data_IF_038890185270
#
_entry.id   IF_038890185270
#
_cell.length_a   1.000
_cell.length_b   1.000
_cell.length_c   1.000
_cell.angle_alpha   90.00
_cell.angle_beta   90.00
_cell.angle_gamma   90.00
#
_symmetry.space_group_name_H-M   'P 1'
#
loop_
_entity.id
_entity.type
_entity.pdbx_description
1 polymer ?
#
# COMPACT_ATOMS: atom_id res chain seq x y z
N UNK A 1 29.51 8.77 35.54
CA UNK A 1 30.32 8.67 33.97
C UNK A 1 29.99 9.75 33.12
N UNK A 2 30.50 10.61 32.48
CA UNK A 2 30.46 11.34 31.06
C UNK A 2 29.28 11.36 30.18
N UNK A 3 28.23 12.17 30.28
CA UNK A 3 27.02 12.31 29.00
C UNK A 3 27.60 11.61 27.76
N UNK A 4 27.57 10.49 27.66
CA UNK A 4 27.68 9.48 26.48
C UNK A 4 26.87 9.11 26.26
N UNK A 5 26.29 9.72 25.03
CA UNK A 5 25.47 9.39 23.95
C UNK A 5 24.49 7.82 24.68
N UNK A 6 23.71 7.71 25.26
CA UNK A 6 23.02 6.81 25.54
C UNK A 6 22.80 6.40 24.24
N UNK A 7 22.11 4.85 23.93
CA UNK A 7 21.30 4.21 22.46
C UNK A 7 20.18 4.90 22.52
N UNK A 8 19.70 4.86 21.55
CA UNK A 8 18.33 5.75 21.11
C UNK A 8 17.54 4.12 21.62
N UNK A 9 17.07 3.94 22.38
CA UNK A 9 16.73 2.69 22.99
C UNK A 9 15.56 2.96 24.20
N UNK A 10 14.19 2.71 24.30
CA UNK A 10 13.50 2.97 25.48
C UNK A 10 12.91 4.24 25.45
N UNK A 11 13.13 4.91 26.62
CA UNK A 11 12.73 5.94 26.71
C UNK A 11 13.49 7.28 26.08
N UNK A 12 15.04 7.11 25.71
CA UNK A 12 14.90 7.90 25.00
C UNK A 12 14.48 8.26 23.17
N UNK A 13 14.88 6.81 22.47
CA UNK A 13 13.73 6.69 21.82
C UNK A 13 12.45 7.54 21.35
N UNK A 14 11.69 6.96 22.28
CA UNK A 14 10.20 7.58 22.95
C UNK A 14 10.51 9.21 22.76
N UNK A 15 11.24 9.88 23.96
CA UNK A 15 11.36 11.37 23.51
C UNK A 15 12.16 11.98 22.20
N UNK A 16 12.74 11.28 21.69
CA UNK A 16 13.36 11.15 20.49
C UNK A 16 12.27 11.33 19.19
N UNK A 17 11.42 10.44 19.31
CA UNK A 17 9.86 10.57 18.43
C UNK A 17 9.29 11.57 18.64
N UNK A 18 8.64 12.20 19.86
CA UNK A 18 7.78 12.91 20.08
C UNK A 18 8.56 14.35 20.02
N UNK A 19 9.35 14.79 20.31
CA UNK A 19 10.22 15.70 20.36
C UNK A 19 11.38 15.79 18.99
N UNK A 20 10.94 17.45 17.99
CA UNK A 20 10.55 18.50 18.97
C UNK A 20 9.34 18.89 18.48
N UNK A 21 8.57 19.74 19.28
CA UNK A 21 7.60 19.73 19.19
C UNK A 21 7.20 21.43 19.01
N UNK A 22 6.65 21.69 17.65
CA UNK A 22 6.52 23.08 17.50
C UNK A 22 4.97 23.43 17.41
N UNK A 23 5.11 25.01 17.73
CA UNK A 23 3.99 25.23 17.90
C UNK A 23 3.19 25.53 16.23
N UNK A 24 2.00 25.79 16.06
CA UNK A 24 1.14 25.95 14.65
C UNK A 24 1.67 27.32 14.06
N UNK A 25 1.99 28.32 14.81
CA UNK A 25 2.72 29.42 14.06
C UNK A 25 4.18 29.36 14.12
N UNK A 26 4.92 28.15 14.32
CA UNK A 26 6.51 28.72 14.29
C UNK A 26 7.14 29.03 15.15
N UNK A 27 6.22 29.90 16.26
CA UNK A 27 7.19 30.83 16.97
C UNK A 27 7.70 30.15 18.12
N UNK A 28 7.56 29.32 18.50
CA UNK A 28 7.99 28.52 19.74
C UNK A 28 8.39 26.94 19.09
N UNK A 29 9.22 26.37 19.53
CA UNK A 29 10.00 24.83 19.92
C UNK A 29 10.45 24.53 20.96
N UNK A 30 9.97 23.67 21.00
CA UNK A 30 10.22 22.42 22.66
C UNK A 30 11.17 21.63 22.15
N UNK A 31 12.15 21.75 22.55
CA UNK A 31 13.61 20.35 22.78
C UNK A 31 14.00 19.39 23.77
N UNK A 32 13.85 18.60 23.68
CA UNK A 32 14.46 17.32 24.78
C UNK A 32 15.52 17.76 24.96
N UNK A 33 16.19 17.45 26.04
CA UNK A 33 18.08 17.60 26.33
C UNK A 33 18.30 16.26 27.23
N UNK A 34 17.78 16.47 28.19
CA UNK A 34 17.92 15.21 29.01
C UNK A 34 16.85 14.62 29.90
N UNK A 35 16.95 13.69 29.99
CA UNK A 35 16.15 12.92 31.02
C UNK A 35 17.46 12.11 32.52
N UNK A 36 16.63 12.63 34.06
CA UNK A 36 17.14 12.09 34.68
C UNK A 36 16.41 11.23 35.45
N UNK A 37 16.66 9.81 36.60
CA UNK A 37 15.49 9.75 37.41
C UNK A 37 16.56 9.97 39.18
N UNK A 38 15.61 10.33 39.78
CA UNK A 38 16.05 10.95 41.10
C UNK A 38 16.02 9.06 41.99
N UNK A 39 16.81 9.14 42.81
CA UNK A 39 16.62 7.72 43.22
C UNK A 39 15.27 7.98 44.39
N UNK A 40 14.81 6.41 43.95
CA UNK A 40 13.66 6.33 45.00
C UNK A 40 13.78 6.38 46.60
N UNK A 41 12.51 7.03 46.40
CA UNK A 41 12.38 7.98 48.61
C UNK A 41 12.48 6.74 49.15
N UNK A 42 12.11 5.42 49.23
CA UNK A 42 11.52 4.04 49.62
C UNK A 42 12.66 2.98 49.27
N UNK A 43 13.37 2.39 50.49
CA UNK A 43 13.30 0.91 49.70
C UNK A 43 12.33 -0.15 49.39
N UNK A 44 12.51 -1.36 49.06
CA UNK A 44 11.58 -2.50 48.41
C UNK A 44 10.96 -2.56 49.75
N UNK A 45 11.94 -3.14 50.94
CA UNK A 45 11.00 -3.50 52.12
C UNK A 45 10.42 -2.40 52.92
N UNK A 46 10.94 -1.26 52.26
CA UNK A 46 9.44 -0.30 53.55
C UNK A 46 8.39 -0.18 52.24
N UNK A 47 8.52 -0.24 51.04
CA UNK A 47 7.32 -0.47 50.02
C UNK A 47 6.20 -1.02 50.61
N UNK A 48 7.06 -2.30 51.10
CA UNK A 48 5.73 -4.09 51.26
C UNK A 48 5.43 -3.46 52.28
N UNK A 49 5.94 -3.15 53.13
CA UNK A 49 5.40 -2.91 54.72
C UNK A 49 4.33 -1.68 54.79
N UNK A 50 4.64 -1.07 53.44
CA UNK A 50 3.43 0.71 53.76
C UNK A 50 2.53 0.60 52.70
N UNK A 51 2.39 -0.67 51.83
CA UNK A 51 1.32 -0.79 50.76
C UNK A 51 1.49 0.36 49.73
N UNK A 52 3.87 1.25 49.34
CA UNK A 52 3.82 1.55 48.34
C UNK A 52 3.93 0.97 46.97
N UNK A 53 4.08 1.68 45.97
CA UNK A 53 4.72 1.17 45.01
C UNK A 53 6.29 1.86 45.00
N UNK A 54 7.21 0.80 44.64
CA UNK A 54 8.30 1.09 44.36
C UNK A 54 9.10 1.70 42.63
N UNK A 55 9.39 2.84 43.01
CA UNK A 55 9.18 4.03 41.71
C UNK A 55 10.21 4.85 42.00
N UNK A 56 10.51 5.59 40.94
CA UNK A 56 11.66 6.67 40.84
C UNK A 56 11.05 7.58 40.63
N UNK A 57 11.48 8.94 40.80
CA UNK A 57 10.72 10.38 40.55
C UNK A 57 11.72 10.38 38.64
N UNK A 58 10.52 10.58 37.92
CA UNK A 58 11.51 10.99 36.06
C UNK A 58 11.51 12.50 36.32
N UNK A 59 12.61 13.06 36.19
CA UNK A 59 12.53 14.45 35.47
C UNK A 59 13.92 14.75 34.26
N UNK A 60 12.70 15.64 33.53
CA UNK A 60 13.28 15.80 32.54
C UNK A 60 13.45 17.16 31.86
N UNK A 61 14.61 17.39 31.52
CA UNK A 61 14.97 18.78 31.31
C UNK A 61 14.75 19.38 30.20
N UNK A 62 13.80 20.00 29.75
CA UNK A 62 13.01 20.66 28.23
C UNK A 62 13.79 22.35 28.21
N UNK A 63 13.34 22.22 27.31
CA UNK A 63 14.57 23.77 26.66
C UNK A 63 13.25 24.19 25.50
N UNK A 64 12.47 25.40 25.95
CA UNK A 64 12.04 26.23 25.10
C UNK A 64 12.31 27.29 24.38
N UNK A 65 12.37 27.03 23.06
CA UNK A 65 12.72 27.86 22.37
C UNK A 65 11.75 28.80 21.76
N UNK A 66 12.30 30.22 21.99
CA UNK A 66 11.05 31.37 21.88
C UNK A 66 11.58 31.64 19.63
N UNK A 67 10.95 32.09 18.94
CA UNK A 67 11.49 32.75 18.10
C UNK A 67 10.26 34.13 17.42
N UNK A 68 11.16 34.59 17.37
CA UNK A 68 10.53 36.06 17.42
C UNK A 68 11.05 35.88 15.60
N UNK A 69 9.71 36.02 15.06
CA UNK A 69 9.53 36.15 13.64
C UNK A 69 8.79 37.35 13.11
N UNK A 70 9.65 37.72 12.56
CA UNK A 70 9.79 39.69 11.71
C UNK A 70 8.66 39.19 10.39
N UNK A 71 7.73 39.83 10.54
CA UNK A 71 6.70 39.42 9.70
C UNK A 71 6.75 40.13 8.01
N UNK A 72 8.24 40.87 8.15
CA UNK A 72 8.71 41.73 6.40
C UNK A 72 9.48 41.03 6.43
N UNK A 73 10.36 39.91 6.90
CA UNK A 73 11.51 39.49 6.48
C UNK A 73 11.30 37.86 6.74
N UNK A 74 10.62 37.41 7.66
CA UNK A 74 10.91 35.97 7.43
C UNK A 74 12.15 35.10 8.10
N UNK A 75 12.75 36.00 8.61
CA UNK A 75 14.00 35.63 9.34
C UNK A 75 13.30 35.57 10.89
N UNK A 76 13.66 33.96 11.43
CA UNK A 76 13.43 33.74 12.68
C UNK A 76 14.64 33.83 13.12
N UNK A 77 14.66 34.78 14.31
CA UNK A 77 15.78 35.06 15.03
C UNK A 77 14.92 34.62 17.01
N UNK A 78 15.99 34.19 17.62
CA UNK A 78 15.88 33.45 18.66
C UNK A 78 16.03 34.64 19.61
N UNK A 79 14.66 34.37 20.50
CA UNK A 79 14.19 35.26 21.56
C UNK A 79 14.48 34.93 22.73
N UNK A 80 14.17 34.05 23.04
CA UNK A 80 14.73 33.33 24.69
C UNK A 80 14.92 32.24 24.68
N UNK A 81 15.54 31.70 25.17
CA UNK A 81 15.91 30.26 25.90
C UNK A 81 15.58 29.72 26.77
N UNK A 82 14.81 28.91 27.42
CA UNK A 82 14.18 28.55 28.63
C UNK A 82 14.70 27.42 28.90
N UNK A 83 15.54 26.78 29.60
CA UNK A 83 15.74 25.64 30.48
C UNK A 83 15.01 25.65 31.53
N UNK A 84 14.38 24.14 31.30
CA UNK A 84 13.81 23.56 32.84
C UNK A 84 13.78 22.36 33.14
N UNK A 85 13.74 21.88 34.10
CA UNK A 85 13.76 20.61 34.62
C UNK A 85 12.29 20.36 35.40
N UNK A 86 11.67 19.94 34.42
CA UNK A 86 9.89 19.62 34.50
C UNK A 86 9.74 17.50 35.55
N UNK A 87 9.14 18.12 36.07
CA UNK A 87 8.82 16.32 36.49
C UNK A 87 7.43 15.61 35.73
N UNK A 88 8.15 14.45 35.16
CA UNK A 88 6.83 13.91 34.01
C UNK A 88 6.26 12.41 35.25
N UNK A 89 6.60 12.55 36.39
CA UNK A 89 6.16 11.08 37.14
C UNK A 89 7.06 10.73 37.88
N UNK A 90 6.10 9.40 38.60
CA UNK A 90 7.16 8.01 38.87
C UNK A 90 6.97 7.10 37.96
N UNK A 91 8.20 6.60 38.06
CA UNK A 91 8.51 5.21 36.80
C UNK A 91 8.93 4.16 37.93
N UNK A 92 8.04 2.84 37.91
CA UNK A 92 7.98 1.94 38.73
C UNK A 92 9.76 1.25 38.35
N UNK A 93 10.46 0.93 39.56
CA UNK A 93 11.47 0.15 39.00
C UNK A 93 11.57 -1.45 39.44
N UNK A 94 12.16 -1.51 38.37
CA UNK A 94 12.47 -3.49 38.56
C UNK A 94 13.23 -3.51 40.00
N UNK A 95 12.72 -4.96 41.02
CA UNK A 95 13.69 -5.23 41.86
C UNK A 95 14.89 -6.11 41.07
N UNK A 96 15.85 -6.64 41.67
CA UNK A 96 17.08 -7.71 41.89
C UNK A 96 16.48 -8.89 41.11
N UNK A 97 15.22 -9.65 41.51
CA UNK A 97 14.32 -10.44 41.35
C UNK A 97 13.78 -10.28 39.98
N UNK A 98 13.68 -8.85 39.66
CA UNK A 98 12.64 -9.14 37.77
C UNK A 98 11.26 -8.73 38.45
N UNK A 99 10.86 -8.70 39.77
CA UNK A 99 9.75 -8.16 40.39
C UNK A 99 9.39 -6.75 39.91
N UNK A 100 8.39 -6.42 40.02
CA UNK A 100 7.91 -5.07 40.61
C UNK A 100 6.72 -5.09 41.50
N UNK A 101 6.81 -4.23 42.70
CA UNK A 101 5.96 -3.50 43.64
C UNK A 101 5.63 -2.88 43.34
N UNK A 102 4.10 -2.78 42.86
CA UNK A 102 3.15 -2.14 42.80
C UNK A 102 1.71 -1.91 43.74
N UNK A 103 1.80 -1.17 44.69
CA UNK A 103 0.78 -1.01 45.95
C UNK A 103 1.56 -2.29 47.31
N UNK A 104 2.53 -2.21 47.51
CA UNK A 104 3.07 -3.19 48.55
C UNK A 104 3.34 -5.01 47.64
N UNK A 105 2.65 -4.99 46.73
CA UNK A 105 2.19 -6.40 46.35
C UNK A 105 3.19 -7.06 45.08
N UNK A 106 3.93 -7.89 44.78
CA UNK A 106 5.05 -8.47 43.47
C UNK A 106 3.97 -8.49 42.71
N UNK A 107 4.56 -7.58 41.76
CA UNK A 107 3.92 -7.87 40.30
C UNK A 107 4.99 -8.68 39.28
N UNK A 108 4.90 -9.68 38.18
CA UNK A 108 5.62 -9.98 37.45
C UNK A 108 4.77 -9.47 36.08
N UNK A 109 5.96 -8.61 35.33
CA UNK A 109 5.55 -8.52 34.00
C UNK A 109 5.93 -9.58 32.48
N UNK A 110 4.52 -10.64 32.42
CA UNK A 110 4.83 -11.68 31.64
C UNK A 110 4.92 -11.03 29.89
N UNK A 111 6.14 -11.47 29.26
CA UNK A 111 6.16 -11.14 28.28
C UNK A 111 4.88 -11.53 26.76
N UNK A 112 4.64 -10.94 26.48
CA UNK A 112 3.36 -10.87 25.20
C UNK A 112 4.04 -11.49 23.65
N UNK A 113 3.31 -12.46 23.53
CA UNK A 113 3.68 -12.91 21.67
C UNK A 113 2.73 -11.99 20.82
N UNK A 114 3.15 -11.23 20.57
CA UNK A 114 2.68 -10.92 19.54
C UNK A 114 3.15 -11.31 18.04
N UNK A 115 1.85 -11.07 16.97
CA UNK A 115 2.43 -11.21 15.33
C UNK A 115 3.82 -9.93 15.23
N UNK A 116 4.48 -10.07 14.69
CA UNK A 116 5.48 -9.12 14.05
C UNK A 116 4.84 -8.38 13.23
N UNK A 117 4.83 -7.03 12.72
CA UNK A 117 4.69 -6.17 12.01
C UNK A 117 5.04 -6.55 10.50
N UNK A 118 4.08 -6.70 9.82
CA UNK A 118 4.70 -6.88 8.44
C UNK A 118 3.17 -7.32 7.59
N UNK A 119 3.31 -8.18 6.62
CA UNK A 119 2.78 -8.39 5.03
C UNK A 119 2.65 -9.84 5.47
N UNK A 120 0.93 -10.51 5.47
CA UNK A 120 0.52 -11.79 5.69
C UNK A 120 -0.16 -12.72 4.80
N UNK A 121 0.04 -13.35 4.32
CA UNK A 121 -1.09 -13.91 3.01
C UNK A 121 -1.13 -15.16 3.70
N UNK A 122 -3.10 -15.19 3.69
CA UNK A 122 -3.79 -16.10 4.14
C UNK A 122 -4.77 -16.62 3.34
N UNK A 123 -5.16 -17.85 3.13
CA UNK A 123 -5.95 -19.09 2.40
C UNK A 123 -7.16 -19.22 3.69
N UNK A 124 -8.01 -19.40 2.85
CA UNK A 124 -8.98 -19.53 3.63
C UNK A 124 -9.28 -21.02 3.65
N UNK A 125 -8.49 -22.25 2.95
CA UNK A 125 -8.65 -23.38 2.70
C UNK A 125 -10.12 -24.24 2.38
N UNK A 126 -10.91 -22.92 1.60
CA UNK A 126 -11.83 -23.01 0.88
C UNK A 126 -13.18 -23.75 2.25
N UNK A 127 -13.23 -22.47 2.93
CA UNK A 127 -13.66 -23.25 4.22
C UNK A 127 -15.27 -22.09 4.03
N UNK A 128 -14.68 -21.12 3.54
CA UNK A 128 -16.14 -20.21 3.18
C UNK A 128 -17.08 -20.29 2.42
N UNK A 129 -16.68 -20.76 0.73
CA UNK A 129 -17.56 -20.75 0.19
C UNK A 129 -17.68 -22.36 -0.51
N UNK A 130 -19.09 -22.47 -0.25
CA UNK A 130 -19.21 -24.22 -1.07
C UNK A 130 -18.92 -24.82 -1.83
N UNK A 131 -18.19 -23.99 -3.20
CA UNK A 131 -17.61 -24.14 -4.57
C UNK A 131 -15.79 -24.81 -4.21
N UNK A 132 -15.59 -24.54 -3.00
CA UNK A 132 -13.82 -25.24 -2.28
C UNK A 132 -13.18 -24.44 -2.94
N UNK A 133 -13.45 -23.23 -3.56
CA UNK A 133 -12.72 -22.23 -4.48
C UNK A 133 -11.68 -21.64 -2.67
N UNK A 134 -10.49 -21.42 -3.11
CA UNK A 134 -9.56 -21.05 -2.22
C UNK A 134 -9.85 -18.98 -2.09
N UNK A 135 -10.36 -18.24 -1.03
CA UNK A 135 -9.94 -16.75 -0.92
C UNK A 135 -9.19 -16.63 -0.27
N UNK A 136 -7.82 -16.01 -0.77
CA UNK A 136 -6.66 -15.15 -0.36
C UNK A 136 -7.05 -14.59 0.24
N UNK A 137 -6.00 -13.85 1.28
CA UNK A 137 -6.32 -12.54 1.87
C UNK A 137 -4.86 -11.90 2.57
N UNK A 138 -4.37 -11.05 2.25
CA UNK A 138 -3.45 -10.27 2.62
C UNK A 138 -3.74 -8.98 3.79
N UNK A 139 -2.83 -8.98 4.74
CA UNK A 139 -2.89 -8.03 5.78
C UNK A 139 -1.78 -7.79 6.02
N UNK A 140 -1.95 -6.07 5.94
CA UNK A 140 -0.82 -5.65 6.65
C UNK A 140 -0.56 -5.14 7.83
N UNK A 141 0.28 -5.46 8.42
CA UNK A 141 -0.30 -5.53 10.16
C UNK A 141 1.14 -3.91 10.11
N UNK A 142 0.99 -3.08 10.26
CA UNK A 142 1.73 -1.81 10.98
C UNK A 142 2.12 -2.29 12.68
N UNK A 143 3.79 -1.41 13.05
CA UNK A 143 4.07 -1.44 14.57
C UNK A 143 2.75 -0.37 15.16
N UNK A 144 2.36 0.64 14.46
CA UNK A 144 1.54 1.69 15.35
C UNK A 144 0.63 2.20 14.21
N UNK A 145 -0.45 2.25 14.38
CA UNK A 145 -1.85 2.10 13.87
C UNK A 145 -2.97 1.35 13.15
N UNK A 146 -3.42 1.84 12.44
CA UNK A 146 -4.45 1.04 11.41
C UNK A 146 -4.05 -0.36 10.48
N UNK A 147 -4.72 -1.39 10.65
CA UNK A 147 -4.12 -2.56 9.77
C UNK A 147 -5.28 -2.66 8.20
N UNK A 148 -4.16 -2.39 7.49
CA UNK A 148 -5.01 -2.92 5.86
C UNK A 148 -5.25 -4.13 5.90
N UNK A 149 -6.29 -4.71 5.32
CA UNK A 149 -6.77 -6.17 5.37
C UNK A 149 -6.93 -6.12 3.43
N UNK A 150 -6.56 -6.84 2.61
CA UNK A 150 -7.16 -6.88 1.18
C UNK A 150 -7.90 -8.59 1.17
N UNK A 151 -8.89 -8.64 0.41
CA UNK A 151 -9.20 -10.14 0.53
C UNK A 151 -10.28 -9.74 -1.17
N UNK A 152 -9.95 -11.39 -1.12
CA UNK A 152 -10.74 -11.48 -2.38
C UNK A 152 -12.13 -12.50 -1.85
N UNK A 153 -12.75 -12.06 -2.96
CA UNK A 153 -14.35 -12.43 -2.94
C UNK A 153 -14.71 -13.76 -3.51
N UNK A 154 -15.69 -14.31 -3.48
CA UNK A 154 -16.27 -15.79 -4.72
C UNK A 154 -16.12 -15.24 -5.92
N UNK A 155 -16.45 -13.80 -6.00
CA UNK A 155 -16.56 -13.42 -7.67
C UNK A 155 -15.60 -13.17 -7.70
N UNK A 156 -14.37 -13.21 -7.46
CA UNK A 156 -12.84 -12.73 -7.72
C UNK A 156 -12.74 -11.03 -7.63
N UNK A 157 -14.03 -10.09 -6.77
CA UNK A 157 -13.13 -9.06 -6.86
C UNK A 157 -12.42 -8.58 -5.84
N UNK A 158 -11.95 -8.07 -5.60
CA UNK A 158 -10.81 -7.48 -4.31
C UNK A 158 -11.48 -6.24 -3.92
N UNK A 159 -11.35 -6.48 -2.35
CA UNK A 159 -11.90 -5.57 -1.59
C UNK A 159 -10.80 -5.08 -0.82
N UNK A 160 -10.63 -4.27 -0.32
CA UNK A 160 -9.81 -3.30 1.07
C UNK A 160 -10.47 -3.02 2.20
N UNK A 161 -10.93 -3.92 2.92
CA UNK A 161 -11.85 -3.10 4.39
C UNK A 161 -10.78 -2.98 4.86
N UNK A 162 -10.99 -1.52 5.12
CA UNK A 162 -10.39 -0.75 6.65
C UNK A 162 -11.41 -0.98 7.63
N UNK A 163 -10.40 -1.74 8.46
CA UNK A 163 -10.82 -2.60 9.76
C UNK A 163 -11.21 -1.41 10.74
N UNK A 164 -11.09 -0.10 10.94
CA UNK A 164 -11.81 0.72 11.63
C UNK A 164 -13.46 0.99 11.09
N UNK A 165 -13.67 0.94 10.12
CA UNK A 165 -15.14 1.44 9.70
C UNK A 165 -15.83 -0.02 8.92
N UNK A 166 -15.26 -0.86 9.05
CA UNK A 166 -15.74 -2.23 8.93
C UNK A 166 -16.36 -2.77 7.65
N UNK A 167 -16.54 -1.36 6.94
CA UNK A 167 -17.37 -1.57 5.46
C UNK A 167 -16.10 -1.81 4.44
N UNK A 168 -16.19 -2.89 3.24
CA UNK A 168 -15.94 -3.83 2.34
C UNK A 168 -15.74 -2.39 1.18
N UNK A 169 -14.46 -2.04 0.90
CA UNK A 169 -14.41 -0.82 -0.13
C UNK A 169 -13.56 -1.68 -1.54
N UNK A 170 -14.19 -1.56 -2.88
CA UNK A 170 -13.03 -1.92 -3.61
C UNK A 170 -11.70 -1.50 -3.52
N UNK A 171 -10.68 -2.27 -3.71
CA UNK A 171 -9.46 -1.78 -3.92
C UNK A 171 -9.76 -0.84 -4.96
N UNK A 172 -9.93 -0.56 -6.16
CA UNK A 172 -10.03 0.53 -6.75
C UNK A 172 -9.98 1.88 -6.38
N UNK A 173 -10.80 1.89 -5.34
CA UNK A 173 -11.21 3.27 -4.62
C UNK A 173 -10.04 3.91 -3.71
N UNK A 174 -9.54 2.66 -2.93
CA UNK A 174 -8.35 2.90 -2.56
C UNK A 174 -6.95 3.85 -3.26
N UNK A 175 -6.79 2.41 -4.31
CA UNK A 175 -5.94 3.44 -5.73
C UNK A 175 -6.15 4.80 -5.98
N UNK A 176 -7.68 5.12 -6.16
CA UNK A 176 -8.17 6.24 -6.80
C UNK A 176 -7.53 7.45 -5.76
N UNK A 177 -7.63 6.75 -4.35
CA UNK A 177 -7.35 7.85 -2.96
C UNK A 177 -6.23 8.18 -3.40
N UNK A 178 -5.16 7.51 -3.60
CA UNK A 178 -3.26 7.33 -3.50
C UNK A 178 -3.00 8.27 -4.49
N UNK A 179 -4.03 8.41 -5.43
CA UNK A 179 -4.18 9.46 -6.76
C UNK A 179 -3.78 9.02 -8.56
N UNK A 180 -3.81 7.41 -8.35
CA UNK A 180 -3.91 6.30 -9.62
C UNK A 180 -5.11 6.51 -10.54
N UNK A 181 -5.23 7.11 -11.89
CA UNK A 181 -6.16 7.35 -12.61
C UNK A 181 -6.81 5.85 -12.74
N UNK A 182 -7.55 5.90 -13.50
CA UNK A 182 -7.97 4.37 -14.10
C UNK A 182 -7.28 4.04 -15.41
N UNK A 183 -6.52 4.90 -16.04
CA UNK A 183 -5.57 4.21 -16.66
C UNK A 183 -4.48 3.57 -16.08
N UNK A 184 -3.96 4.52 -15.66
CA UNK A 184 -2.71 4.06 -14.30
C UNK A 184 -3.03 2.75 -13.52
N UNK A 185 -3.93 2.73 -12.69
CA UNK A 185 -4.49 1.23 -12.56
C UNK A 185 -4.26 0.31 -13.44
N UNK A 186 -4.80 0.54 -14.80
CA UNK A 186 -5.08 -0.89 -15.58
C UNK A 186 -3.60 -1.09 -15.98
N UNK A 187 -2.86 0.35 -16.58
CA UNK A 187 -1.07 -0.02 -17.07
C UNK A 187 -0.64 -0.76 -16.35
N UNK A 188 -0.55 -0.65 -14.88
CA UNK A 188 0.23 -0.76 -13.77
C UNK A 188 -0.02 -2.38 -13.23
N UNK A 189 -1.37 -2.99 -13.81
CA UNK A 189 -1.50 -4.27 -13.46
C UNK A 189 -1.81 -5.27 -14.87
N UNK A 190 -2.03 -4.87 -16.02
CA UNK A 190 -1.94 -5.00 -17.01
C UNK A 190 -0.94 -5.01 -18.38
N UNK A 191 -1.01 -6.06 -19.21
CA UNK A 191 -0.06 -5.81 -19.74
C UNK A 191 -0.99 -5.14 -21.36
N UNK A 192 -0.38 -4.21 -21.49
CA UNK A 192 -1.09 -3.17 -22.64
C UNK A 192 -1.18 -4.11 -24.25
N UNK A 193 -1.95 -4.26 -25.53
CA UNK A 193 -2.07 -5.06 -26.60
C UNK A 193 -2.46 -4.17 -27.33
N UNK A 194 -1.47 -3.35 -28.37
CA UNK A 194 -2.33 -2.64 -29.24
C UNK A 194 -2.62 -2.96 -30.68
N UNK A 195 -4.10 -3.12 -30.70
CA UNK A 195 -4.72 -3.50 -31.84
C UNK A 195 -4.72 -2.17 -32.82
N UNK A 196 -3.73 -2.29 -34.18
CA UNK A 196 -3.99 -1.23 -34.81
C UNK A 196 -4.95 -1.73 -36.49
N UNK A 197 -5.35 -0.96 -36.88
CA UNK A 197 -6.55 -1.60 -37.73
C UNK A 197 -5.94 -1.39 -39.37
N UNK A 198 -6.31 -2.31 -40.24
CA UNK A 198 -5.58 -2.90 -41.53
C UNK A 198 -6.52 -2.82 -42.41
N UNK A 199 -7.49 -1.87 -42.97
CA UNK A 199 -7.93 -1.76 -44.13
C UNK A 199 -9.36 -2.44 -43.18
N UNK A 200 -9.76 -4.06 -43.69
CA UNK A 200 -11.23 -4.92 -43.31
C UNK A 200 -10.89 -5.52 -42.18
N UNK A 201 -9.82 -5.52 -41.10
CA UNK A 201 -9.00 -6.28 -39.96
C UNK A 201 -8.27 -5.52 -39.44
N UNK A 202 -7.95 -6.44 -38.14
CA UNK A 202 -7.44 -5.53 -36.86
C UNK A 202 -5.51 -6.31 -36.84
N UNK A 203 -4.70 -5.49 -36.76
CA UNK A 203 -3.03 -6.08 -36.53
C UNK A 203 -3.16 -6.39 -35.04
N UNK A 204 -2.71 -7.29 -34.43
CA UNK A 204 -2.67 -7.63 -32.99
C UNK A 204 -1.01 -8.21 -33.14
N UNK A 205 -0.60 -7.40 -32.20
CA UNK A 205 1.20 -7.81 -31.72
C UNK A 205 1.37 -9.49 -31.32
N UNK A 206 1.75 -10.57 -31.82
CA UNK A 206 2.01 -12.16 -31.55
C UNK A 206 3.03 -11.85 -29.89
N UNK A 207 2.29 -12.53 -28.63
CA UNK A 207 2.58 -12.51 -27.86
C UNK A 207 2.47 -14.50 -27.61
N UNK A 208 3.73 -14.71 -27.75
CA UNK A 208 3.62 -16.29 -27.26
C UNK A 208 3.27 -16.73 -26.31
N UNK A 209 3.57 -15.42 -24.32
CA UNK A 209 3.51 -16.05 -23.12
C UNK A 209 2.15 -15.96 -23.13
N UNK A 210 1.14 -15.35 -23.59
CA UNK A 210 -0.25 -14.63 -23.59
C UNK A 210 -0.83 -16.25 -24.11
N UNK A 211 -0.51 -16.42 -25.25
CA UNK A 211 -1.51 -17.30 -25.99
C UNK A 211 -1.22 -18.92 -25.66
N UNK A 212 -0.38 -19.15 -24.52
CA UNK A 212 0.22 -20.42 -24.39
C UNK A 212 -1.41 -21.16 -23.42
N UNK A 213 -1.57 -22.18 -23.96
CA UNK A 213 -2.26 -22.75 -23.87
C UNK A 213 -3.57 -22.44 -24.40
N UNK A 214 -4.19 -21.44 -25.31
CA UNK A 214 -5.26 -21.36 -25.94
C UNK A 214 -5.48 -21.85 -26.97
N UNK A 215 -6.98 -21.61 -26.51
CA UNK A 215 -7.79 -22.31 -27.98
C UNK A 215 -8.27 -21.45 -28.51
N UNK A 216 -7.62 -21.14 -30.00
CA UNK A 216 -8.06 -20.51 -31.29
C UNK A 216 -9.70 -21.53 -31.77
N UNK A 217 -10.43 -20.14 -31.67
CA UNK A 217 -12.04 -20.06 -32.18
C UNK A 217 -12.14 -20.26 -34.02
N UNK A 218 -10.68 -19.28 -34.51
CA UNK A 218 -11.13 -18.50 -35.55
C UNK A 218 -10.07 -19.08 -36.19
N UNK A 219 -9.68 -19.20 -37.80
CA UNK A 219 -8.36 -18.62 -38.09
C UNK A 219 -7.23 -18.16 -37.72
N UNK A 220 -5.88 -17.86 -37.62
CA UNK A 220 -4.94 -17.26 -37.21
C UNK A 220 -4.30 -16.65 -38.64
N UNK A 221 -4.80 -15.75 -39.19
CA UNK A 221 -3.78 -15.53 -40.29
C UNK A 221 -3.16 -14.51 -40.17
N UNK A 222 -1.86 -14.40 -40.55
CA UNK A 222 -0.66 -14.05 -40.24
C UNK A 222 -1.06 -12.33 -41.52
N UNK A 223 -0.71 -11.37 -40.23
CA UNK A 223 -1.01 -10.15 -40.83
C UNK A 223 0.00 -9.34 -41.69
N UNK A 224 1.17 -10.21 -42.34
CA UNK A 224 2.12 -9.82 -43.52
C UNK A 224 2.06 -10.74 -44.49
N UNK A 225 1.93 -11.98 -44.38
CA UNK A 225 2.23 -12.91 -45.10
C UNK A 225 0.41 -13.13 -46.14
N UNK A 226 -0.32 -12.96 -45.34
CA UNK A 226 -1.98 -13.51 -45.19
C UNK A 226 -1.94 -14.84 -45.37
N UNK A 227 -1.15 -15.72 -44.87
CA UNK A 227 -1.00 -17.34 -44.81
C UNK A 227 -1.56 -17.76 -43.44
N UNK A 228 -2.63 -18.55 -43.56
CA UNK A 228 -3.49 -18.90 -42.42
C UNK A 228 -1.99 -19.94 -41.76
N UNK A 229 -1.84 -19.42 -40.24
CA UNK A 229 -0.40 -19.94 -39.53
C UNK A 229 -1.19 -21.14 -38.80
N UNK A 230 -2.54 -20.56 -38.22
CA UNK A 230 -3.13 -22.00 -37.23
C UNK A 230 -4.60 -22.03 -37.71
N UNK A 231 -4.96 -23.25 -38.39
CA UNK A 231 -6.72 -23.43 -38.36
C UNK A 231 -7.25 -23.54 -37.07
N UNK A 232 -8.53 -23.00 -37.34
CA UNK A 232 -9.45 -22.91 -35.86
C UNK A 232 -9.56 -24.08 -35.23
N UNK A 233 -9.91 -24.08 -34.14
CA UNK A 233 -9.88 -25.05 -33.26
C UNK A 233 -8.50 -25.90 -32.73
N UNK A 234 -7.71 -25.57 -33.10
CA UNK A 234 -6.37 -26.09 -32.42
C UNK A 234 -5.76 -25.84 -31.04
N UNK A 235 -5.37 -26.21 -30.25
CA UNK A 235 -4.69 -25.88 -29.26
C UNK A 235 -3.13 -25.15 -28.70
N UNK A 236 -3.02 -24.28 -28.92
CA UNK A 236 -1.48 -23.44 -28.90
C UNK A 236 -1.34 -24.10 -28.22
N UNK A 237 0.11 -25.52 -28.70
CA UNK A 237 0.60 -25.75 -27.75
C UNK A 237 2.17 -24.96 -27.86
N UNK A 238 3.52 -25.16 -26.71
CA UNK A 238 4.29 -24.57 -26.74
C UNK A 238 5.87 -24.99 -27.66
N UNK A 239 4.97 -26.07 -28.54
CA UNK A 239 5.90 -26.19 -29.95
C UNK A 239 5.85 -25.55 -30.95
N UNK A 240 4.30 -25.48 -31.39
CA UNK A 240 3.80 -24.79 -31.99
C UNK A 240 4.16 -22.88 -32.01
N UNK A 241 4.00 -22.76 -30.95
CA UNK A 241 4.37 -20.82 -30.61
C UNK A 241 5.84 -20.92 -30.92
N UNK A 242 6.63 -21.35 -30.34
CA UNK A 242 7.81 -21.48 -30.91
C UNK A 242 8.48 -21.73 -32.23
N UNK A 243 7.90 -22.73 -32.90
CA UNK A 243 7.66 -22.63 -34.69
C UNK A 243 7.29 -21.31 -35.34
N UNK A 244 6.27 -20.55 -34.65
CA UNK A 244 5.50 -19.63 -34.92
C UNK A 244 6.58 -18.42 -34.52
N UNK A 245 7.33 -18.32 -33.78
CA UNK A 245 8.39 -17.22 -33.10
C UNK A 245 9.53 -17.34 -33.86
N UNK A 246 10.15 -18.70 -34.56
CA UNK A 246 11.10 -18.92 -35.21
C UNK A 246 10.88 -18.65 -36.77
N UNK A 247 9.53 -18.60 -37.40
CA UNK A 247 9.02 -18.16 -38.65
C UNK A 247 9.06 -16.26 -38.66
N UNK A 248 9.11 -15.51 -37.47
CA UNK A 248 8.92 -14.15 -37.30
C UNK A 248 8.02 -13.59 -37.44
N UNK A 249 6.68 -14.78 -37.12
CA UNK A 249 5.37 -13.49 -36.86
C UNK A 249 5.11 -12.57 -35.90
N UNK A 250 5.20 -11.46 -36.22
CA UNK A 250 5.13 -9.95 -35.91
C UNK A 250 3.60 -9.52 -35.29
N UNK A 251 2.44 -9.67 -36.18
CA UNK A 251 1.16 -9.47 -35.87
C UNK A 251 0.27 -10.43 -36.52
N UNK A 252 -0.50 -10.40 -36.32
CA UNK A 252 -2.11 -11.49 -36.55
C UNK A 252 -3.15 -10.33 -37.17
N UNK A 253 -3.47 -10.82 -38.02
CA UNK A 253 -5.21 -10.53 -38.26
C UNK A 253 -5.82 -11.19 -37.84
N UNK A 254 -6.77 -10.09 -36.86
CA UNK A 254 -7.97 -11.18 -36.42
C UNK A 254 -9.11 -9.63 -36.73
N UNK A 255 -10.49 -10.78 -37.01
CA UNK A 255 -11.70 -10.23 -37.08
C UNK A 255 -12.60 -9.10 -36.54
N UNK A 256 -13.62 -8.81 -36.93
CA UNK A 256 -13.87 -7.72 -35.69
C UNK A 256 -15.17 -8.48 -34.61
N UNK A 257 -15.13 -9.96 -34.88
CA UNK A 257 -15.78 -10.64 -33.84
C UNK A 257 -14.64 -11.14 -32.83
N UNK A 258 -12.88 -11.15 -33.02
CA UNK A 258 -13.01 -11.89 -31.97
C UNK A 258 -12.70 -10.62 -30.93
N UNK A 259 -13.01 -8.92 -31.32
CA UNK A 259 -12.62 -8.23 -30.54
C UNK A 259 -13.87 -8.05 -29.49
N UNK A 260 -14.82 -8.33 -29.41
CA UNK A 260 -15.54 -8.62 -28.83
C UNK A 260 -16.08 -9.34 -27.12
N UNK A 261 -16.17 -8.48 -26.28
CA UNK A 261 -15.70 -8.92 -25.10
C UNK A 261 -14.36 -8.51 -24.45
N UNK A 262 -13.17 -8.04 -25.11
CA UNK A 262 -12.17 -7.13 -24.85
C UNK A 262 -12.19 -5.68 -24.26
N UNK A 263 -11.77 -5.91 -22.95
CA UNK A 263 -11.70 -4.09 -22.60
C UNK A 263 -10.69 -3.44 -23.08
N UNK A 264 -11.19 -2.03 -22.70
CA UNK A 264 -10.01 -0.52 -23.31
C UNK A 264 -9.47 -0.09 -22.40
N UNK A 265 -7.91 -0.27 -22.41
CA UNK A 265 -6.69 -0.07 -21.49
C UNK A 265 -6.62 1.70 -21.57
N UNK A 266 -7.23 2.24 -22.02
CA UNK A 266 -7.36 4.05 -22.32
C UNK A 266 -8.37 4.86 -22.49
N UNK A 267 -8.60 5.90 -22.45
CA UNK A 267 -9.99 6.45 -22.61
C UNK A 267 -10.07 7.21 -24.36
N UNK A 268 -11.16 6.70 -24.15
CA UNK A 268 -11.17 7.51 -26.13
C UNK A 268 -11.77 8.65 -25.85
N UNK A 269 -10.99 9.53 -26.38
CA UNK A 269 -11.48 10.77 -26.16
C UNK A 269 -11.34 11.52 -27.90
N UNK A 270 -12.34 13.02 -28.03
CA UNK A 270 -12.22 13.77 -29.23
C UNK A 270 -11.53 14.63 -28.61
N UNK A 271 -9.99 14.78 -29.20
CA UNK A 271 -8.90 16.08 -29.23
C UNK A 271 -9.60 17.20 -29.48
N UNK A 272 -11.08 16.96 -30.57
CA UNK A 272 -11.64 18.62 -31.33
C UNK A 272 -12.17 18.94 -30.35
N UNK A 273 -13.56 18.30 -29.69
CA UNK A 273 -14.45 18.59 -28.14
C UNK A 273 -14.22 18.22 -27.21
N UNK A 274 -13.24 17.58 -26.94
CA UNK A 274 -13.09 17.17 -25.74
C UNK A 274 -14.04 16.01 -24.71
N UNK A 275 -14.74 15.62 -25.55
CA UNK A 275 -16.09 14.94 -25.48
C UNK A 275 -15.04 13.29 -25.21
N UNK A 276 -15.40 12.25 -24.32
CA UNK A 276 -14.37 11.17 -23.58
C UNK A 276 -16.21 10.52 -24.08
N UNK A 277 -15.49 9.39 -25.76
CA UNK A 277 -15.90 8.42 -25.95
C UNK A 277 -16.17 7.41 -25.25
N UNK A 278 -15.95 6.87 -24.71
CA UNK A 278 -15.54 5.36 -24.09
C UNK A 278 -14.69 5.72 -23.23
N UNK A 279 -14.76 5.06 -21.59
CA UNK A 279 -13.64 5.07 -20.38
C UNK A 279 -12.75 4.01 -20.40
N UNK A 280 -11.76 4.48 -19.74
CA UNK A 280 -10.91 2.61 -19.34
C UNK A 280 -11.79 2.10 -18.62
N UNK A 281 -11.51 0.60 -19.77
CA UNK A 281 -12.16 -0.88 -18.43
C UNK A 281 -13.72 -0.50 -19.34
N UNK A 282 -14.00 -0.02 -20.12
CA UNK A 282 -15.09 -0.25 -20.81
C UNK A 282 -14.94 -1.53 -21.84
N UNK A 283 -16.20 -2.72 -21.80
CA UNK A 283 -16.49 -3.91 -22.84
C UNK A 283 -16.47 -3.51 -24.17
N UNK A 284 -15.56 -4.10 -25.24
CA UNK A 284 -16.12 -3.76 -26.55
C UNK A 284 -17.32 -4.57 -27.01
N UNK A 285 -18.00 -4.28 -27.74
CA UNK A 285 -19.49 -4.34 -27.80
C UNK A 285 -19.87 -3.89 -29.22
N UNK A 286 -20.80 -4.83 -29.96
CA UNK A 286 -21.55 -4.41 -31.23
C UNK A 286 -21.61 -2.93 -31.26
N UNK A 287 -22.15 -1.97 -30.01
CA UNK A 287 -22.57 -0.71 -29.75
C UNK A 287 -21.28 0.21 -29.47
N UNK A 288 -20.30 -0.31 -29.38
CA UNK A 288 -18.70 0.56 -28.66
C UNK A 288 -18.21 0.63 -29.97
N UNK A 289 -17.92 -0.44 -30.20
CA UNK A 289 -17.25 -0.55 -31.91
C UNK A 289 -17.30 0.00 -33.28
N UNK A 290 -18.51 0.27 -33.45
CA UNK A 290 -18.89 1.51 -34.27
C UNK A 290 -18.17 3.08 -34.09
N UNK A 291 -18.38 3.34 -32.87
CA UNK A 291 -17.69 4.23 -31.79
C UNK A 291 -16.35 4.69 -32.67
N UNK A 292 -15.97 3.71 -31.86
CA UNK A 292 -14.41 3.06 -31.98
C UNK A 292 -13.97 3.92 -33.18
N UNK A 293 -14.41 3.25 -33.95
CA UNK A 293 -14.54 3.28 -35.76
C UNK A 293 -14.91 4.80 -36.17
N UNK A 294 -16.27 5.66 -35.36
CA UNK A 294 -15.87 6.64 -35.89
C UNK A 294 -15.16 7.77 -35.37
N UNK A 295 -14.93 7.38 -34.21
CA UNK A 295 -13.60 8.24 -33.34
C UNK A 295 -12.37 8.76 -34.27
N UNK A 296 -12.32 7.71 -35.42
CA UNK A 296 -10.91 7.92 -36.13
C UNK A 296 -9.85 7.52 -35.32
N UNK A 297 -9.31 6.72 -34.40
CA UNK A 297 -8.26 6.56 -33.79
C UNK A 297 -7.71 5.04 -34.60
N UNK A 298 -6.68 5.33 -35.40
CA UNK A 298 -5.98 4.57 -36.01
C UNK A 298 -5.51 3.93 -35.60
N UNK A 299 -5.40 3.77 -33.70
CA UNK A 299 -4.70 2.73 -32.63
C UNK A 299 -5.91 2.76 -31.61
N UNK A 300 -5.98 1.52 -31.64
CA UNK A 300 -6.83 1.39 -30.34
C UNK A 300 -6.08 0.67 -29.15
N UNK A 301 -5.57 1.45 -28.46
CA UNK A 301 -4.30 0.98 -27.78
C UNK A 301 -4.89 0.03 -26.39
#
# INVERSE_FOLDING_TARGET
EPRARRPDEGLQAVFKSVFPITDFSGASLLEFVSYEFEPPKFDVDECRQRDLTYAAPLKVTLRLIVFDIDEDTGAKSIKDIKEQSVYMGDMPLMTNNGTFIVNGTERVIVSQMHRSPGVFFDHDKGKSHSSGKLLFAARVIPYRGSWLDIEFDAKDIVYAPYRPARRKIPVTSLLMALGMDGEDILSTFYTKSLYERSGDGWRIPFNAETLKGAKTVSDMIDADTGEVVVEGGKKLTPRLLRQLQEKGLKALKATDEDLYGLFLAEDIVNFQTGEIYLEAGDEIDEKTLPVILKAGSTRSR
#
